data_IF_700093607855
#
_entry.id   IF_700093607855
#
_cell.length_a   1.000
_cell.length_b   1.000
_cell.length_c   1.000
_cell.angle_alpha   90.00
_cell.angle_beta   90.00
_cell.angle_gamma   90.00
#
_symmetry.space_group_name_H-M   'P 1'
#
loop_
_entity.id
_entity.type
_entity.pdbx_description
1 polymer ?
#
# COMPACT_ATOMS: atom_id res chain seq x y z
N UNK A 1 -4.89 -51.22 32.60
CA UNK A 1 -4.26 -50.34 32.64
C UNK A 1 -3.63 -50.60 31.56
N UNK A 2 -3.30 -51.81 30.48
CA UNK A 2 -3.05 -51.26 28.90
C UNK A 2 -4.39 -50.62 28.14
N UNK A 3 -5.01 -50.95 29.00
CA UNK A 3 -6.25 -50.09 27.77
C UNK A 3 -6.50 -48.61 27.78
N UNK A 4 -6.26 -48.15 28.95
CA UNK A 4 -6.22 -46.93 29.49
C UNK A 4 -5.43 -45.85 29.01
N UNK A 5 -3.81 -46.38 28.67
CA UNK A 5 -2.60 -46.23 28.36
C UNK A 5 -2.98 -46.12 26.73
N UNK A 6 -3.98 -46.93 26.09
CA UNK A 6 -4.16 -47.10 24.25
C UNK A 6 -5.51 -45.59 23.97
N UNK A 7 -6.16 -45.70 24.95
CA UNK A 7 -6.93 -45.04 24.71
C UNK A 7 -6.53 -43.39 25.11
N UNK A 8 -5.69 -43.69 26.32
CA UNK A 8 -4.95 -42.14 26.19
C UNK A 8 -4.14 -41.48 24.88
N UNK A 9 -3.13 -42.48 24.80
CA UNK A 9 -2.41 -42.06 23.14
C UNK A 9 -3.10 -41.61 22.45
N UNK A 10 -4.62 -42.40 21.71
CA UNK A 10 -5.17 -42.19 20.74
C UNK A 10 -5.55 -40.60 21.12
N UNK A 11 -6.45 -40.34 22.14
CA UNK A 11 -6.52 -38.94 22.24
C UNK A 11 -5.76 -37.45 21.84
N UNK A 12 -4.11 -38.61 22.55
CA UNK A 12 -3.46 -37.50 22.61
C UNK A 12 -2.63 -37.31 20.96
N UNK A 13 -2.53 -38.20 20.05
CA UNK A 13 -2.63 -38.04 19.03
C UNK A 13 -3.96 -37.18 18.09
N UNK A 14 -4.91 -37.99 18.35
CA UNK A 14 -5.95 -36.97 17.90
C UNK A 14 -6.18 -35.51 18.18
N UNK A 15 -5.59 -35.12 19.38
CA UNK A 15 -5.22 -33.63 20.11
C UNK A 15 -4.11 -33.57 19.12
N UNK A 16 -3.25 -33.63 18.82
CA UNK A 16 -1.88 -33.33 18.40
C UNK A 16 -2.70 -32.77 16.43
N UNK A 17 -3.05 -33.80 16.03
CA UNK A 17 -3.71 -33.72 14.69
C UNK A 17 -4.45 -32.01 14.30
N UNK A 18 -5.60 -32.36 15.62
CA UNK A 18 -6.09 -30.70 15.43
C UNK A 18 -5.21 -29.26 16.11
N UNK A 19 -4.36 -29.79 16.39
CA UNK A 19 -3.55 -28.57 16.72
C UNK A 19 -2.46 -28.39 15.83
N UNK A 20 -1.88 -29.41 14.43
CA UNK A 20 -1.51 -29.09 13.23
C UNK A 20 -2.60 -28.66 12.70
N UNK A 21 -3.82 -29.00 12.60
CA UNK A 21 -4.76 -28.15 11.65
C UNK A 21 -5.39 -27.00 12.15
N UNK A 22 -5.20 -26.79 13.42
CA UNK A 22 -5.64 -25.57 13.51
C UNK A 22 -4.58 -24.09 13.20
N UNK A 23 -3.04 -24.44 13.32
CA UNK A 23 -2.12 -24.10 12.83
C UNK A 23 -1.64 -23.70 11.21
N UNK A 24 -2.03 -24.98 10.55
CA UNK A 24 -2.42 -24.72 9.32
C UNK A 24 -3.75 -23.93 8.77
N UNK A 25 -4.34 -23.78 9.40
CA UNK A 25 -5.95 -22.66 9.19
C UNK A 25 -5.35 -21.42 9.28
N UNK A 26 -4.42 -20.66 10.44
CA UNK A 26 -4.47 -19.82 10.72
C UNK A 26 -2.94 -19.38 9.94
N UNK A 27 -2.57 -20.10 9.54
CA UNK A 27 -1.10 -19.77 8.22
C UNK A 27 -2.49 -19.30 7.14
N UNK A 28 -3.10 -20.40 6.53
CA UNK A 28 -4.23 -20.09 5.28
C UNK A 28 -5.23 -18.38 5.35
N UNK A 29 -5.51 -18.51 6.61
CA UNK A 29 -6.44 -17.03 7.11
C UNK A 29 -5.22 -15.98 7.17
N UNK A 30 -3.92 -15.91 7.45
CA UNK A 30 -3.24 -14.87 7.33
C UNK A 30 -2.58 -14.86 5.70
N UNK A 31 -2.60 -15.56 4.79
CA UNK A 31 -2.41 -15.61 3.25
C UNK A 31 -3.25 -15.01 2.56
N UNK A 32 -4.64 -15.15 3.17
CA UNK A 32 -5.74 -14.86 2.91
C UNK A 32 -5.86 -13.26 2.94
N UNK A 33 -5.43 -12.99 4.48
CA UNK A 33 -5.87 -11.40 4.87
C UNK A 33 -4.49 -10.69 4.28
N UNK A 34 -3.53 -11.26 3.19
CA UNK A 34 -2.35 -10.07 3.16
C UNK A 34 -3.01 -10.51 1.22
N UNK A 35 -3.80 -11.37 0.69
CA UNK A 35 -4.30 -11.13 -0.42
C UNK A 35 -5.07 -10.15 -0.87
N UNK A 36 -5.89 -9.98 0.71
CA UNK A 36 -6.73 -9.10 0.84
C UNK A 36 -6.46 -8.09 0.48
N UNK A 37 -5.71 -7.88 1.45
CA UNK A 37 -4.47 -6.69 1.75
C UNK A 37 -4.10 -5.91 0.15
N UNK A 38 -3.50 -7.00 -0.85
CA UNK A 38 -3.23 -6.23 -1.89
C UNK A 38 -4.40 -6.10 -2.75
N UNK A 39 -5.38 -6.62 -2.62
CA UNK A 39 -6.35 -6.12 -3.69
C UNK A 39 -6.99 -5.26 -3.39
N UNK A 40 -7.50 -4.93 -2.21
CA UNK A 40 -7.56 -3.22 -1.49
C UNK A 40 -6.63 -2.44 -2.50
N UNK A 41 -5.68 -2.34 -2.27
CA UNK A 41 -4.37 -1.63 -2.58
C UNK A 41 -4.68 -1.49 -4.24
N UNK A 42 -4.56 -2.07 -4.61
CA UNK A 42 -4.79 -2.13 -6.34
C UNK A 42 -5.77 -1.52 -6.86
N UNK A 43 -7.12 -1.29 -5.73
CA UNK A 43 -8.46 -0.91 -5.97
C UNK A 43 -8.63 0.39 -5.62
N UNK A 44 -7.31 0.70 -4.69
CA UNK A 44 -7.30 2.11 -4.09
C UNK A 44 -6.50 3.25 -5.36
N UNK A 45 -5.28 2.22 -5.86
CA UNK A 45 -4.25 2.58 -6.94
C UNK A 45 -5.62 2.98 -8.00
N UNK A 46 -6.29 1.67 -8.75
CA UNK A 46 -7.01 1.72 -9.63
C UNK A 46 -8.08 3.29 -9.50
N UNK A 47 -8.45 3.33 -7.95
CA UNK A 47 -9.41 5.02 -8.00
C UNK A 47 -8.95 6.24 -8.54
N UNK A 48 -6.91 6.12 -8.27
CA UNK A 48 -6.61 7.24 -8.19
C UNK A 48 -6.23 7.34 -10.19
N UNK A 49 -5.78 6.48 -10.55
CA UNK A 49 -6.29 6.03 -12.32
C UNK A 49 -7.15 6.51 -12.32
N UNK A 50 -8.21 6.75 -12.24
CA UNK A 50 -9.61 7.27 -12.78
C UNK A 50 -9.40 8.40 -12.54
N UNK A 51 -8.61 9.13 -11.74
CA UNK A 51 -8.66 10.99 -11.30
C UNK A 51 -8.00 11.61 -12.97
N UNK A 52 -8.58 12.67 -13.31
CA UNK A 52 -8.18 13.55 -15.01
C UNK A 52 -6.54 13.41 -14.60
N UNK A 53 -6.09 12.76 -15.93
CA UNK A 53 -4.54 12.89 -15.82
C UNK A 53 -3.88 14.12 -15.56
N UNK A 54 -2.99 14.30 -14.18
CA UNK A 54 -2.28 15.47 -13.82
C UNK A 54 -1.53 16.06 -15.38
N UNK A 55 -1.95 17.66 -14.95
CA UNK A 55 -1.62 18.54 -15.93
C UNK A 55 0.14 18.59 -16.02
N UNK A 56 0.86 18.10 -16.97
CA UNK A 56 1.82 18.76 -17.23
C UNK A 56 2.44 19.95 -17.13
N UNK A 57 3.38 20.89 -16.77
CA UNK A 57 3.64 21.84 -17.10
C UNK A 57 4.98 22.50 -16.68
N UNK A 58 5.89 23.26 -17.21
CA UNK A 58 6.98 24.05 -17.47
C UNK A 58 7.29 24.92 -16.62
N UNK A 59 7.98 24.99 -15.63
CA UNK A 59 8.94 25.87 -14.59
C UNK A 59 9.47 26.59 -14.77
N UNK A 60 8.61 28.02 -15.02
CA UNK A 60 9.18 29.31 -15.60
C UNK A 60 10.04 29.87 -14.65
N UNK A 61 9.81 30.01 -13.51
CA UNK A 61 10.44 30.97 -11.97
C UNK A 61 10.01 30.14 -10.91
N UNK A 62 10.71 30.42 -10.52
CA UNK A 62 10.36 29.99 -8.78
C UNK A 62 10.61 31.42 -7.76
N UNK A 63 9.69 31.54 -7.32
CA UNK A 63 9.06 32.47 -6.46
C UNK A 63 9.54 32.51 -4.89
N UNK A 64 9.16 31.66 -4.40
CA UNK A 64 10.10 31.24 -2.94
C UNK A 64 9.95 29.94 -2.76
N UNK A 65 10.42 29.40 -1.67
CA UNK A 65 10.09 28.16 -1.08
C UNK A 65 8.90 27.11 -1.14
N UNK A 66 7.86 27.86 -1.19
CA UNK A 66 6.49 27.45 -1.18
C UNK A 66 5.41 27.80 -2.57
N UNK A 67 6.28 28.29 -3.48
CA UNK A 67 5.40 29.39 -4.30
C UNK A 67 6.07 29.27 -6.06
N UNK A 68 5.93 28.54 -6.40
CA UNK A 68 6.44 28.55 -8.11
C UNK A 68 5.19 29.14 -9.30
N UNK A 69 6.38 29.64 -10.56
CA UNK A 69 5.29 29.73 -11.54
C UNK A 69 5.80 29.04 -12.62
N UNK A 70 3.99 28.60 -12.91
CA UNK A 70 4.46 27.38 -13.76
C UNK A 70 3.56 27.90 -15.17
N UNK A 71 4.06 27.01 -16.67
CA UNK A 71 3.42 27.67 -17.51
C UNK A 71 2.33 26.20 -18.04
N UNK A 72 0.83 26.17 -18.00
CA UNK A 72 0.71 24.86 -18.69
C UNK A 72 0.10 25.39 -19.98
N UNK A 73 0.56 24.75 -20.87
CA UNK A 73 -0.17 24.78 -22.18
C UNK A 73 -1.28 23.95 -22.00
N UNK A 74 -2.91 24.18 -22.26
CA UNK A 74 -3.33 25.23 -23.03
C UNK A 74 -3.54 26.73 -22.09
N UNK A 75 -3.95 26.83 -20.75
CA UNK A 75 -4.43 27.62 -19.80
C UNK A 75 -3.31 28.64 -19.38
N UNK A 76 -2.53 28.72 -19.95
CA UNK A 76 -1.23 30.01 -19.47
C UNK A 76 -0.45 29.76 -18.30
N UNK A 77 0.06 31.03 -17.61
CA UNK A 77 0.59 30.96 -16.18
C UNK A 77 0.18 30.89 -15.09
N UNK A 78 0.52 30.16 -14.32
CA UNK A 78 0.03 29.75 -13.14
C UNK A 78 0.77 29.43 -11.63
N UNK A 79 0.29 30.50 -10.68
CA UNK A 79 1.43 30.33 -9.05
C UNK A 79 0.69 28.92 -8.76
N UNK A 80 1.84 28.17 -8.21
CA UNK A 80 0.97 26.64 -7.81
C UNK A 80 1.80 26.79 -6.51
N UNK A 81 0.84 26.07 -5.41
CA UNK A 81 1.79 25.57 -3.92
C UNK A 81 2.67 24.82 -4.42
N UNK A 82 3.52 23.83 -3.99
CA UNK A 82 4.36 23.32 -3.87
C UNK A 82 4.25 22.31 -2.32
N UNK A 83 4.06 21.41 -2.83
CA UNK A 83 4.01 20.04 -1.49
C UNK A 83 5.40 20.70 -0.65
N UNK A 84 5.18 20.55 0.90
CA UNK A 84 6.48 20.03 1.86
C UNK A 84 7.52 18.51 1.10
N UNK A 85 7.06 17.88 0.60
CA UNK A 85 7.76 16.73 0.18
C UNK A 85 8.64 16.83 -0.95
N UNK A 86 8.99 18.24 -1.83
CA UNK A 86 9.11 18.43 -3.21
C UNK A 86 10.91 19.85 -2.74
N UNK A 87 11.56 18.93 -3.44
CA UNK A 87 13.07 20.77 -2.65
C UNK A 87 12.76 21.11 -3.91
N UNK A 88 12.24 22.59 -4.03
CA UNK A 88 12.42 23.53 -5.13
C UNK A 88 13.57 24.23 -5.69
N UNK A 89 14.76 23.43 -4.98
CA UNK A 89 16.35 24.04 -4.74
C UNK A 89 17.04 23.78 -5.68
N UNK A 90 16.98 22.46 -6.15
CA UNK A 90 17.45 22.14 -7.44
C UNK A 90 16.82 22.36 -9.32
N UNK A 91 15.57 23.17 -8.85
CA UNK A 91 15.45 23.69 -10.54
C UNK A 91 15.18 25.44 -10.43
N UNK A 92 16.32 25.96 -9.86
CA UNK A 92 16.92 27.16 -10.39
C UNK A 92 17.99 26.90 -12.24
N UNK A 93 16.84 27.29 -13.05
CA UNK A 93 17.25 28.09 -13.95
C UNK A 93 18.17 29.22 -13.87
N UNK A 94 19.58 28.84 -14.06
CA UNK A 94 20.37 30.37 -14.33
C UNK A 94 19.80 30.67 -15.68
#
# INVERSE_FOLDING_TARGET
>A
MALDNYYHNKIEAMKLEILKGQAVLRRLEAQRNDYNSRVRLLREELGLLQQPGSYVGEVVKVMSTMKVLVKVHPEGKYVVDVSDSVDITSYRLE
#
